data_IF_985649073175
#
_entry.id   IF_985649073175
#
_cell.length_a   1.000
_cell.length_b   1.000
_cell.length_c   1.000
_cell.angle_alpha   90.00
_cell.angle_beta   90.00
_cell.angle_gamma   90.00
#
_symmetry.space_group_name_H-M   'P 1'
#
loop_
_entity.id
_entity.type
_entity.pdbx_description
1 polymer ?
#
# COMPACT_ATOMS: atom_id res chain seq x y z
N UNK A 1 53.29 -5.15 8.57
CA UNK A 1 53.23 -3.82 9.43
C UNK A 1 51.71 -4.33 9.99
N UNK A 2 51.46 -3.25 11.35
CA UNK A 2 50.28 -4.01 11.93
C UNK A 2 49.28 -2.43 11.56
N UNK A 3 48.19 -2.38 11.16
CA UNK A 3 47.30 -1.45 11.10
C UNK A 3 45.92 -1.71 11.52
N UNK A 4 45.15 -0.72 11.71
CA UNK A 4 43.92 0.08 11.66
C UNK A 4 43.32 0.83 10.61
N UNK A 5 42.32 -0.21 9.99
CA UNK A 5 41.81 0.95 8.76
C UNK A 5 40.39 1.26 9.59
N UNK A 6 39.37 1.73 8.82
CA UNK A 6 38.54 1.92 8.97
C UNK A 6 37.60 2.45 7.73
N UNK A 7 36.77 1.38 6.58
CA UNK A 7 36.29 1.68 5.57
C UNK A 7 35.06 2.31 5.57
N UNK A 8 34.21 3.40 5.49
CA UNK A 8 33.16 3.67 5.81
C UNK A 8 32.48 3.71 4.67
N UNK A 9 31.18 3.80 4.86
CA UNK A 9 29.58 3.47 3.69
C UNK A 9 30.00 2.65 2.56
N UNK A 10 30.98 1.48 2.97
CA UNK A 10 31.16 0.58 1.49
C UNK A 10 29.55 -0.04 1.09
N UNK A 11 29.73 0.53 -0.36
CA UNK A 11 28.61 -0.03 -1.16
C UNK A 11 28.60 -0.70 -2.35
N UNK A 12 30.07 -1.06 -2.45
CA UNK A 12 30.53 -1.94 -3.78
C UNK A 12 31.60 -3.11 -3.33
N UNK A 13 31.44 -4.49 -3.39
CA UNK A 13 32.79 -5.34 -2.78
C UNK A 13 33.34 -5.10 -3.60
N UNK A 14 33.97 -4.52 -4.36
CA UNK A 14 35.49 -4.65 -5.43
C UNK A 14 36.20 -3.07 -4.49
N UNK A 15 35.12 -2.37 -3.95
CA UNK A 15 36.14 -0.56 -3.10
C UNK A 15 37.55 -1.21 -2.20
N UNK A 16 36.70 -2.37 -1.56
CA UNK A 16 37.68 -3.25 -0.28
C UNK A 16 39.23 -3.57 -1.33
N UNK A 17 39.19 -4.58 -2.29
CA UNK A 17 40.20 -5.10 -2.74
C UNK A 17 40.91 -4.01 -4.07
N UNK A 18 40.52 -2.71 -4.00
CA UNK A 18 40.76 -1.84 -4.85
C UNK A 18 41.74 -0.96 -3.61
N UNK A 19 40.97 -1.00 -2.60
CA UNK A 19 41.84 0.27 -1.52
C UNK A 19 42.82 -0.37 -0.86
N UNK A 20 42.76 -1.95 -0.55
CA UNK A 20 43.56 -2.37 0.02
C UNK A 20 44.54 -3.15 -0.25
N UNK A 21 44.10 -3.89 -1.51
CA UNK A 21 44.63 -4.99 -2.60
C UNK A 21 44.54 -6.63 -1.44
N UNK A 22 45.07 -6.93 -1.89
CA UNK A 22 45.13 -8.48 -1.12
C UNK A 22 45.30 -8.34 0.63
N UNK A 23 44.38 -8.72 0.91
CA UNK A 23 44.38 -8.65 2.77
C UNK A 23 45.60 -9.42 3.43
N UNK A 24 46.14 -9.98 2.59
CA UNK A 24 47.46 -10.82 3.13
C UNK A 24 48.41 -10.11 3.08
N UNK A 25 48.88 -8.79 2.86
CA UNK A 25 49.76 -7.73 2.98
C UNK A 25 49.36 -7.30 4.55
N UNK A 26 48.48 -7.24 5.36
CA UNK A 26 48.60 -7.42 6.69
C UNK A 26 49.19 -8.27 7.48
N UNK A 27 49.90 -7.65 8.73
CA UNK A 27 50.23 -8.43 9.59
C UNK A 27 49.32 -9.01 10.09
N UNK A 28 49.40 -10.18 11.11
CA UNK A 28 48.49 -11.02 11.95
C UNK A 28 47.63 -10.08 12.83
N UNK A 29 47.99 -8.71 13.66
CA UNK A 29 46.92 -8.28 14.70
C UNK A 29 46.45 -6.72 13.82
N UNK A 30 46.71 -6.81 12.51
CA UNK A 30 45.96 -5.33 11.57
C UNK A 30 44.40 -5.87 12.10
N UNK A 31 43.73 -4.65 12.21
CA UNK A 31 41.97 -4.69 12.04
C UNK A 31 41.72 -3.87 10.85
N UNK A 32 40.52 -4.50 10.35
CA UNK A 32 39.95 -3.54 9.27
C UNK A 32 38.62 -3.39 9.44
N UNK A 33 37.97 -2.28 9.94
CA UNK A 33 36.37 -2.55 10.28
C UNK A 33 36.09 -1.55 8.87
N UNK A 34 34.56 -2.15 8.07
CA UNK A 34 34.33 -1.86 7.36
C UNK A 34 32.78 -2.36 8.16
N UNK A 35 32.05 -0.85 7.38
CA UNK A 35 30.69 -0.56 7.58
C UNK A 35 29.80 -0.34 6.35
N UNK A 36 28.68 -0.90 6.09
CA UNK A 36 27.64 -0.91 4.81
C UNK A 36 26.34 -0.74 5.46
N UNK A 37 25.39 -0.56 4.45
CA UNK A 37 24.32 -1.04 4.63
C UNK A 37 23.61 -2.31 3.79
N UNK A 38 24.85 -2.63 3.11
CA UNK A 38 24.40 -4.31 2.64
C UNK A 38 25.38 -5.25 2.35
N UNK A 39 24.43 -6.18 3.18
CA UNK A 39 25.26 -7.20 3.72
C UNK A 39 26.20 -8.27 2.34
N UNK A 40 25.57 -8.28 1.09
CA UNK A 40 26.38 -8.64 -0.12
C UNK A 40 27.39 -8.11 0.01
N UNK A 41 27.96 -6.92 0.49
CA UNK A 41 29.14 -6.40 0.35
C UNK A 41 29.96 -7.54 1.22
N UNK A 42 29.90 -7.35 2.38
CA UNK A 42 30.37 -8.20 3.63
C UNK A 42 30.29 -9.88 2.95
N UNK A 43 29.47 -10.86 2.80
CA UNK A 43 29.60 -11.64 2.06
C UNK A 43 30.62 -12.15 1.30
N UNK A 44 30.76 -10.88 -0.26
CA UNK A 44 31.63 -10.90 -1.13
C UNK A 44 33.06 -10.87 -0.48
N UNK A 45 33.16 -10.16 0.52
CA UNK A 45 34.54 -9.49 0.92
C UNK A 45 34.81 -10.64 2.25
N UNK A 46 34.06 -11.85 2.59
CA UNK A 46 34.38 -12.81 3.50
C UNK A 46 35.12 -12.14 4.82
N UNK A 47 34.27 -11.10 5.32
CA UNK A 47 34.32 -10.91 6.63
C UNK A 47 34.41 -11.66 7.90
N UNK A 48 35.38 -11.60 8.66
CA UNK A 48 35.65 -12.54 9.66
C UNK A 48 34.61 -12.78 11.04
N UNK A 49 33.96 -11.37 11.07
CA UNK A 49 32.93 -10.67 11.53
C UNK A 49 32.20 -9.98 11.28
N UNK A 50 30.95 -10.23 12.02
CA UNK A 50 29.65 -9.41 11.66
C UNK A 50 28.82 -8.86 12.75
N UNK A 51 28.81 -7.22 12.55
CA UNK A 51 28.06 -6.74 14.05
C UNK A 51 26.83 -6.18 13.29
N UNK A 52 25.60 -6.56 13.33
CA UNK A 52 24.45 -6.10 12.91
C UNK A 52 24.12 -5.04 14.08
N UNK A 53 23.87 -3.80 13.72
CA UNK A 53 23.25 -2.59 14.24
C UNK A 53 21.89 -2.55 14.58
N UNK A 54 21.51 -2.97 15.15
CA UNK A 54 19.93 -2.89 16.14
C UNK A 54 19.32 -1.34 16.34
N UNK A 55 18.16 -1.62 15.90
CA UNK A 55 17.38 -0.43 16.65
C UNK A 55 17.27 -0.05 17.73
N UNK A 56 17.33 1.14 18.34
CA UNK A 56 17.55 1.28 20.11
C UNK A 56 16.25 0.89 20.90
N UNK A 57 16.18 0.15 21.77
CA UNK A 57 14.88 0.20 22.76
C UNK A 57 14.36 1.19 22.56
N UNK A 58 13.00 1.68 23.37
CA UNK A 58 12.37 2.87 23.55
C UNK A 58 12.73 3.51 24.89
N UNK A 59 13.41 2.39 25.79
CA UNK A 59 13.77 3.16 27.16
C UNK A 59 15.15 3.97 26.80
N UNK A 60 16.08 3.09 25.81
CA UNK A 60 17.00 4.17 25.57
C UNK A 60 16.92 5.21 24.45
N UNK A 61 15.92 4.93 23.85
CA UNK A 61 15.98 6.09 22.61
C UNK A 61 15.22 7.28 23.31
N UNK A 62 14.66 6.95 24.52
CA UNK A 62 13.96 8.23 25.18
C UNK A 62 14.61 8.56 26.35
N UNK A 63 15.65 8.00 26.96
CA UNK A 63 16.95 8.59 27.69
C UNK A 63 17.73 9.14 26.90
N UNK A 64 18.21 8.71 25.75
CA UNK A 64 19.24 9.39 24.81
C UNK A 64 18.44 11.11 24.05
N UNK A 65 17.21 10.82 24.01
CA UNK A 65 16.37 12.05 23.69
C UNK A 65 15.93 12.68 24.79
N UNK A 66 15.38 12.72 25.91
CA UNK A 66 15.44 13.40 26.60
C UNK A 66 17.07 14.36 27.44
N UNK A 67 17.56 13.30 27.20
CA UNK A 67 19.17 13.68 27.50
C UNK A 67 19.72 14.99 26.62
N UNK A 68 18.95 14.76 25.41
CA UNK A 68 20.07 15.70 24.21
C UNK A 68 18.86 17.22 23.93
N UNK A 69 17.47 16.64 24.32
CA UNK A 69 16.30 17.91 24.35
C UNK A 69 16.56 18.84 25.23
N UNK A 70 16.78 18.21 26.87
CA UNK A 70 16.39 19.39 27.27
C UNK A 70 17.63 19.69 28.39
N UNK A 71 18.81 19.40 28.03
CA UNK A 71 20.34 20.22 28.38
C UNK A 71 20.10 20.15 29.93
N UNK A 72 19.73 19.05 30.88
CA UNK A 72 19.73 18.69 32.13
C UNK A 72 18.26 19.69 33.14
N UNK A 73 18.02 20.41 31.94
CA UNK A 73 16.51 21.04 33.01
C UNK A 73 15.85 20.56 33.90
N UNK A 74 14.84 21.10 34.52
CA UNK A 74 13.66 20.72 35.39
C UNK A 74 12.49 20.22 34.72
N UNK A 75 12.66 20.77 33.68
CA UNK A 75 11.41 20.89 32.67
C UNK A 75 10.80 19.35 31.82
N UNK A 76 11.96 18.19 32.00
CA UNK A 76 12.05 16.90 31.41
C UNK A 76 10.49 16.17 32.33
N UNK A 77 9.99 16.42 33.26
CA UNK A 77 8.38 16.37 33.54
C UNK A 77 7.31 16.47 32.78
N UNK A 78 7.35 17.72 32.58
CA UNK A 78 6.34 18.07 31.69
C UNK A 78 6.10 17.73 30.59
N UNK A 79 7.04 17.89 29.81
CA UNK A 79 7.49 16.55 28.45
C UNK A 79 7.35 15.21 28.36
N UNK A 80 7.11 14.70 29.31
CA UNK A 80 7.64 13.42 29.29
C UNK A 80 6.56 12.45 28.34
N UNK A 81 5.16 12.94 28.45
CA UNK A 81 4.33 12.37 27.69
C UNK A 81 4.32 12.52 26.30
N UNK A 82 5.23 14.14 25.94
CA UNK A 82 5.15 14.45 24.71
C UNK A 82 6.74 13.74 23.84
N UNK A 83 7.73 13.54 24.89
CA UNK A 83 9.10 12.71 24.51
C UNK A 83 8.84 11.54 24.55
N UNK A 84 7.91 10.42 24.92
CA UNK A 84 7.31 9.44 24.55
C UNK A 84 6.93 8.98 23.65
N UNK A 85 5.45 9.82 23.21
CA UNK A 85 4.82 9.96 21.99
C UNK A 85 6.19 10.20 20.63
N UNK A 86 6.93 10.60 20.58
CA UNK A 86 7.95 11.31 20.03
C UNK A 86 9.00 9.94 19.49
N UNK A 87 9.48 9.56 20.39
CA UNK A 87 10.28 8.39 20.69
C UNK A 87 9.81 6.56 19.96
N UNK A 88 8.14 6.90 20.35
CA UNK A 88 7.45 5.76 19.76
C UNK A 88 7.40 5.99 18.31
N UNK A 89 7.27 7.13 18.10
CA UNK A 89 7.23 7.61 16.32
C UNK A 89 8.33 6.92 15.44
N UNK A 90 9.72 7.16 16.36
CA UNK A 90 10.77 6.96 15.97
C UNK A 90 11.10 5.51 15.51
N UNK A 91 10.12 4.69 16.23
CA UNK A 91 10.45 2.84 16.23
C UNK A 91 11.72 2.44 16.78
N UNK A 92 12.55 3.18 17.48
CA UNK A 92 14.03 3.10 17.73
C UNK A 92 15.37 3.17 16.31
N UNK A 93 14.66 3.98 15.39
CA UNK A 93 15.50 4.74 14.94
C UNK A 93 16.20 5.74 14.84
N UNK A 94 17.85 5.71 14.92
CA UNK A 94 18.73 6.47 15.80
C UNK A 94 18.52 7.86 15.01
N UNK A 95 18.27 7.95 13.42
CA UNK A 95 18.15 9.08 12.37
C UNK A 95 17.42 10.05 12.54
N UNK A 96 15.88 8.80 12.76
CA UNK A 96 14.68 9.72 13.12
C UNK A 96 14.71 10.24 14.71
N UNK A 97 15.45 9.75 15.44
CA UNK A 97 15.26 10.33 17.00
C UNK A 97 16.55 11.69 16.83
N UNK A 98 17.28 11.77 15.92
CA UNK A 98 18.45 12.88 15.80
C UNK A 98 17.44 13.70 15.02
N UNK A 99 16.94 13.62 13.75
CA UNK A 99 16.23 14.60 13.25
C UNK A 99 14.88 15.33 14.48
N UNK A 100 14.34 14.54 15.25
CA UNK A 100 13.61 14.91 16.46
C UNK A 100 14.29 16.29 17.01
N UNK A 101 15.63 15.78 17.97
CA UNK A 101 16.07 16.71 18.36
C UNK A 101 16.29 17.99 17.71
N UNK A 102 16.92 18.00 16.44
CA UNK A 102 17.40 19.04 15.80
C UNK A 102 15.93 20.24 15.62
N UNK A 103 14.60 19.67 15.76
CA UNK A 103 13.29 20.21 15.43
C UNK A 103 13.01 20.76 16.87
N UNK A 104 13.08 20.13 18.05
CA UNK A 104 12.17 20.33 19.25
C UNK A 104 13.31 21.39 20.41
N UNK A 105 14.40 20.46 20.29
CA UNK A 105 15.20 21.17 21.33
C UNK A 105 15.45 22.61 21.82
N UNK A 106 15.21 22.62 23.07
CA UNK A 106 14.99 24.03 23.37
C UNK A 106 13.67 24.99 23.01
N UNK A 107 12.49 24.10 22.29
CA UNK A 107 11.38 24.38 21.73
C UNK A 107 10.02 25.03 23.17
N UNK A 108 9.54 25.78 23.28
CA UNK A 108 7.92 25.34 24.41
C UNK A 108 7.26 24.71 24.08
N UNK A 109 6.60 24.23 24.70
CA UNK A 109 5.71 22.71 24.46
C UNK A 109 4.70 23.18 23.89
N UNK A 110 3.98 24.36 23.45
CA UNK A 110 2.85 24.48 22.24
C UNK A 110 3.69 24.31 21.18
N UNK A 111 4.82 24.31 21.02
CA UNK A 111 5.60 23.79 19.49
C UNK A 111 5.88 22.66 19.33
N UNK A 112 6.03 21.87 20.25
CA UNK A 112 6.15 20.85 20.36
C UNK A 112 4.54 20.03 20.07
N UNK A 113 3.62 20.28 20.12
CA UNK A 113 1.97 19.69 20.34
C UNK A 113 2.00 20.04 18.84
N UNK A 114 2.32 21.02 18.28
CA UNK A 114 1.66 21.63 16.81
C UNK A 114 2.76 20.60 16.03
N UNK A 115 4.23 20.34 16.55
CA UNK A 115 4.40 19.49 15.08
C UNK A 115 4.17 18.37 15.05
N UNK A 116 4.27 17.41 16.37
CA UNK A 116 3.79 15.83 16.75
C UNK A 116 2.45 16.19 15.89
N UNK A 117 1.50 17.25 16.12
CA UNK A 117 -0.09 17.35 15.03
C UNK A 117 0.21 17.14 13.54
N UNK A 118 1.46 17.84 13.37
CA UNK A 118 1.55 18.04 11.88
C UNK A 118 2.70 16.80 11.34
N UNK A 119 3.03 16.18 12.58
CA UNK A 119 3.72 14.55 12.21
C UNK A 119 2.78 13.56 12.08
N UNK A 120 1.62 13.74 12.65
CA UNK A 120 0.40 12.78 12.34
C UNK A 120 0.18 12.94 11.15
N UNK A 121 0.03 13.73 10.18
CA UNK A 121 -0.10 14.03 8.56
C UNK A 121 1.01 13.70 7.85
N UNK A 122 1.76 14.54 8.28
CA UNK A 122 3.21 14.22 7.19
C UNK A 122 4.64 14.16 7.90
N UNK A 123 5.91 13.25 7.16
CA UNK A 123 6.83 13.23 7.71
C UNK A 123 7.99 14.41 7.82
N UNK A 124 8.42 14.85 8.40
CA UNK A 124 9.66 16.09 8.03
C UNK A 124 10.20 15.49 6.64
N UNK A 125 10.36 17.05 5.69
CA UNK A 125 11.18 16.88 4.83
C UNK A 125 12.56 16.25 4.98
N UNK A 126 13.86 16.61 6.45
CA UNK A 126 14.29 15.73 6.43
C UNK A 126 14.88 14.78 6.80
N UNK A 127 13.29 13.91 7.75
CA UNK A 127 13.39 12.71 7.70
C UNK A 127 13.23 11.96 6.31
N UNK A 128 12.41 12.87 5.19
CA UNK A 128 12.41 11.76 4.11
C UNK A 128 13.83 12.52 3.52
N UNK A 129 14.27 12.92 3.59
CA UNK A 129 15.78 13.58 2.56
C UNK A 129 16.92 12.14 3.06
N UNK A 130 16.97 12.01 4.56
CA UNK A 130 17.60 10.65 4.22
C UNK A 130 17.14 9.71 4.18
N UNK A 131 15.86 9.21 4.04
CA UNK A 131 15.45 7.78 3.56
C UNK A 131 15.68 8.22 1.99
N UNK A 132 15.70 9.16 1.49
CA UNK A 132 15.38 8.95 0.38
C UNK A 132 17.08 8.96 -0.36
N UNK A 133 18.27 9.02 0.65
CA UNK A 133 19.43 8.49 -0.39
C UNK A 133 19.45 6.82 -0.41
N UNK A 134 19.11 6.48 0.79
CA UNK A 134 18.85 4.98 0.20
C UNK A 134 17.99 4.35 -0.82
N UNK A 135 16.62 5.43 -1.43
CA UNK A 135 16.34 4.66 -2.22
C UNK A 135 16.51 5.09 -3.56
N UNK A 136 17.42 6.39 -3.56
CA UNK A 136 18.40 6.52 -5.11
C UNK A 136 19.35 5.77 -5.23
N UNK A 137 19.77 4.73 -4.06
CA UNK A 137 20.86 4.30 -4.89
C UNK A 137 20.21 3.00 -4.95
N UNK A 138 18.62 2.58 -5.16
CA UNK A 138 18.19 1.80 -5.70
C UNK A 138 18.42 1.45 -7.40
N UNK A 139 18.01 0.60 -8.38
CA UNK A 139 17.65 0.59 -9.39
C UNK A 139 16.51 0.64 -9.61
N UNK A 140 16.07 1.07 -11.03
CA UNK A 140 14.76 1.30 -11.36
C UNK A 140 13.41 0.56 -10.67
N UNK A 141 13.79 -1.17 -11.40
CA UNK A 141 12.97 -1.89 -10.65
C UNK A 141 12.91 -2.41 -9.19
N UNK A 142 14.00 -2.07 -8.44
CA UNK A 142 14.18 -1.66 -7.15
C UNK A 142 13.59 -1.15 -6.06
N UNK A 143 13.58 0.30 -7.48
CA UNK A 143 12.92 1.27 -6.85
C UNK A 143 11.07 1.36 -6.95
N UNK A 144 10.90 0.76 -8.03
CA UNK A 144 9.14 0.36 -8.23
C UNK A 144 8.88 -0.53 -7.39
N UNK A 145 9.54 -1.50 -6.89
CA UNK A 145 9.30 -2.42 -6.32
C UNK A 145 8.83 -1.98 -4.83
N UNK A 146 9.65 -0.92 -4.16
CA UNK A 146 9.66 -0.46 -2.80
C UNK A 146 8.33 0.37 -2.97
N UNK A 147 8.14 0.97 -4.29
CA UNK A 147 7.10 2.00 -4.15
C UNK A 147 5.77 1.40 -4.39
N UNK A 148 5.70 -0.09 -4.83
CA UNK A 148 4.67 -0.93 -4.50
C UNK A 148 4.14 -1.34 -3.71
N UNK A 149 4.81 -1.82 -3.05
CA UNK A 149 5.45 -2.97 -1.74
C UNK A 149 5.04 -1.51 -0.81
N UNK A 150 5.40 0.00 -0.48
CA UNK A 150 4.66 1.24 0.50
C UNK A 150 3.29 1.77 -0.11
N UNK A 151 3.17 1.70 -1.19
CA UNK A 151 1.82 1.71 -1.64
C UNK A 151 1.09 0.80 -1.21
N UNK A 152 1.30 -0.26 -0.82
CA UNK A 152 0.42 -1.93 -0.61
C UNK A 152 0.42 -1.44 0.78
N UNK A 153 1.78 -1.12 1.62
CA UNK A 153 1.60 -1.48 2.84
C UNK A 153 0.63 0.32 3.38
N UNK A 154 1.03 1.15 2.58
CA UNK A 154 0.07 2.45 2.99
C UNK A 154 -1.24 2.41 2.28
N UNK A 155 -1.78 1.88 1.60
CA UNK A 155 -3.15 1.74 0.90
C UNK A 155 -3.85 0.49 2.20
N UNK A 156 -3.46 -0.34 2.96
CA UNK A 156 -3.82 -0.84 4.37
C UNK A 156 -4.74 0.44 5.34
N UNK A 157 -4.22 1.45 5.44
CA UNK A 157 -4.48 2.37 6.52
C UNK A 157 -5.23 3.58 5.87
N UNK A 158 -5.04 3.96 4.49
CA UNK A 158 -6.07 4.81 3.59
C UNK A 158 -7.25 4.54 3.81
N UNK A 159 -8.13 5.17 4.25
CA UNK A 159 -9.80 5.21 4.77
C UNK A 159 -10.58 5.44 3.20
N UNK A 160 -9.51 6.66 2.21
CA UNK A 160 -10.42 7.00 1.30
C UNK A 160 -9.00 7.07 -0.17
N UNK A 161 -9.47 6.97 -1.25
CA UNK A 161 -8.59 7.78 -2.21
C UNK A 161 -8.62 9.06 -2.68
N UNK A 162 -7.11 9.34 -2.93
CA UNK A 162 -7.06 10.60 -3.54
C UNK A 162 -7.85 10.81 -5.13
N UNK A 163 -7.95 11.82 -5.61
CA UNK A 163 -8.80 12.10 -7.00
C UNK A 163 -7.95 11.52 -8.10
N UNK A 164 -9.02 10.69 -8.77
CA UNK A 164 -8.49 9.92 -9.92
C UNK A 164 -8.20 10.57 -11.01
N UNK A 165 -7.36 10.30 -12.12
CA UNK A 165 -7.00 10.45 -13.47
C UNK A 165 -8.22 10.30 -14.06
N UNK A 166 -8.34 11.05 -15.03
CA UNK A 166 -9.75 11.14 -15.85
C UNK A 166 -9.45 9.92 -16.97
N UNK A 167 -8.03 9.97 -17.46
CA UNK A 167 -8.01 8.58 -18.64
C UNK A 167 -7.67 7.31 -17.58
N UNK A 168 -7.76 7.32 -17.00
CA UNK A 168 -7.84 5.75 -16.21
C UNK A 168 -8.82 4.59 -16.72
N UNK A 169 -8.16 3.61 -17.44
CA UNK A 169 -8.92 2.47 -17.87
C UNK A 169 -9.20 1.30 -16.77
N UNK A 170 -8.35 1.55 -15.71
CA UNK A 170 -8.70 0.17 -14.89
C UNK A 170 -8.06 0.63 -13.20
N UNK A 171 -9.16 0.41 -12.30
CA UNK A 171 -8.54 0.83 -11.00
C UNK A 171 -8.96 -0.55 -10.21
N UNK A 172 -7.71 -0.69 -9.53
CA UNK A 172 -7.75 -2.31 -8.54
C UNK A 172 -7.16 -1.60 -7.47
N UNK A 173 -8.14 -1.64 -6.33
CA UNK A 173 -7.98 -1.74 -4.80
C UNK A 173 -8.38 -2.90 -4.62
N UNK A 174 -8.09 -4.35 -4.85
CA UNK A 174 -8.17 -5.09 -3.85
C UNK A 174 -7.53 -5.35 -2.85
N UNK A 175 -7.71 -6.46 -1.40
CA UNK A 175 -7.35 -6.47 -0.24
C UNK A 175 -6.99 -4.96 0.14
N UNK A 176 -7.73 -4.04 0.21
CA UNK A 176 -7.63 -2.62 1.05
C UNK A 176 -8.60 -2.72 2.04
N UNK A 177 -8.31 -3.31 3.53
CA UNK A 177 -9.04 -3.75 4.41
C UNK A 177 -10.03 -2.35 5.23
N UNK A 178 -9.29 -1.63 5.28
CA UNK A 178 -9.54 -0.22 5.31
C UNK A 178 -10.26 1.20 4.77
N UNK A 179 -10.20 0.84 3.52
CA UNK A 179 -10.79 1.70 2.57
C UNK A 179 -12.78 1.44 2.67
N UNK A 180 -13.16 2.48 2.95
CA UNK A 180 -14.47 2.85 2.97
C UNK A 180 -15.23 3.64 2.21
N UNK A 181 -14.76 4.29 0.94
CA UNK A 181 -15.26 4.92 -0.06
C UNK A 181 -14.51 5.17 -0.85
N UNK A 182 -14.96 5.26 -2.51
CA UNK A 182 -14.50 5.52 -3.46
C UNK A 182 -14.11 7.08 -3.95
N UNK A 183 -13.57 8.22 -4.41
CA UNK A 183 -14.02 9.27 -5.08
C UNK A 183 -15.01 9.03 -6.18
N UNK A 184 -15.00 10.29 -7.30
CA UNK A 184 -15.78 10.13 -8.26
C UNK A 184 -15.06 9.40 -8.96
N UNK A 185 -15.47 8.27 -9.84
CA UNK A 185 -14.84 7.58 -11.22
C UNK A 185 -14.99 8.49 -12.25
N UNK A 186 -13.22 7.98 -12.94
CA UNK A 186 -13.18 8.48 -14.28
C UNK A 186 -14.15 8.05 -15.44
N UNK A 187 -14.68 8.81 -16.42
CA UNK A 187 -15.74 8.47 -16.88
C UNK A 187 -15.74 7.36 -18.56
N UNK A 188 -14.27 7.30 -18.51
CA UNK A 188 -13.68 6.48 -19.06
C UNK A 188 -13.23 4.65 -18.04
N UNK A 189 -13.59 4.76 -17.30
CA UNK A 189 -12.95 3.33 -16.65
C UNK A 189 -13.92 1.68 -17.03
N UNK A 190 -13.28 1.17 -17.54
CA UNK A 190 -13.37 0.21 -17.99
C UNK A 190 -13.48 -1.44 -17.00
N UNK A 191 -12.90 -1.13 -15.78
CA UNK A 191 -12.76 -1.95 -14.84
C UNK A 191 -12.30 -1.40 -13.41
N UNK A 192 -13.33 -2.04 -12.74
CA UNK A 192 -13.21 -1.56 -10.94
C UNK A 192 -13.08 -3.34 -10.53
N UNK A 193 -12.04 -3.45 -8.97
CA UNK A 193 -11.67 -4.28 -8.28
C UNK A 193 -11.55 -3.76 -7.27
N UNK A 194 -12.25 -4.14 -6.04
CA UNK A 194 -12.15 -4.10 -4.83
C UNK A 194 -12.87 -4.87 -4.17
N UNK A 195 -12.20 -6.09 -4.59
CA UNK A 195 -12.55 -7.63 -3.56
C UNK A 195 -11.68 -7.16 -2.51
N UNK A 196 -12.07 -8.33 -1.37
CA UNK A 196 -11.74 -7.99 -0.20
C UNK A 196 -11.59 -6.70 0.74
N UNK A 197 -12.42 -5.77 0.39
CA UNK A 197 -12.37 -4.98 0.74
C UNK A 197 -13.34 -4.89 2.23
N UNK A 198 -13.16 -5.06 2.77
CA UNK A 198 -14.10 -5.43 4.29
C UNK A 198 -14.61 -4.66 4.46
N UNK A 199 -14.09 -3.35 5.17
CA UNK A 199 -14.93 -1.87 5.32
C UNK A 199 -15.27 -1.28 4.59
N UNK A 200 -15.31 -1.63 3.30
CA UNK A 200 -16.06 -0.84 2.07
C UNK A 200 -17.91 -0.74 2.40
N UNK A 201 -18.08 0.50 1.84
CA UNK A 201 -19.89 0.68 2.54
C UNK A 201 -20.58 0.79 1.23
N UNK A 202 -20.16 2.17 0.43
CA UNK A 202 -20.85 2.54 -0.93
C UNK A 202 -20.19 2.52 -2.21
N UNK A 203 -20.44 1.41 -3.20
CA UNK A 203 -20.16 2.06 -4.43
C UNK A 203 -20.65 3.51 -5.24
N UNK A 204 -19.89 4.36 -5.08
CA UNK A 204 -20.09 5.80 -6.03
C UNK A 204 -20.86 4.80 -6.99
N UNK A 205 -21.72 5.95 -7.97
CA UNK A 205 -22.03 6.19 -9.36
C UNK A 205 -21.31 5.52 -10.34
N UNK A 206 -21.00 4.55 -10.94
CA UNK A 206 -20.35 4.09 -11.93
C UNK A 206 -20.31 4.52 -13.44
N UNK A 207 -19.09 4.97 -14.56
CA UNK A 207 -19.43 5.26 -15.07
C UNK A 207 -19.86 4.58 -16.10
N UNK A 208 -20.27 5.09 -17.43
CA UNK A 208 -21.24 3.81 -18.47
C UNK A 208 -20.27 3.22 -19.22
N UNK A 209 -18.78 3.40 -19.04
CA UNK A 209 -18.24 2.63 -20.02
C UNK A 209 -17.58 1.03 -18.91
N UNK A 210 -18.28 1.22 -18.06
CA UNK A 210 -17.41 0.18 -17.48
C UNK A 210 -17.82 -0.99 -17.63
N UNK A 211 -17.31 -1.79 -18.08
CA UNK A 211 -17.30 -3.25 -18.41
C UNK A 211 -17.35 -4.39 -17.04
N UNK A 212 -16.37 -4.04 -16.57
CA UNK A 212 -16.20 -4.92 -15.62
C UNK A 212 -15.95 -4.73 -13.70
N UNK A 213 -16.78 -5.13 -12.51
CA UNK A 213 -16.60 -4.62 -11.79
C UNK A 213 -16.52 -6.05 -10.78
N UNK A 214 -15.76 -6.12 -9.89
CA UNK A 214 -15.54 -6.90 -8.58
C UNK A 214 -15.19 -6.55 -7.43
N UNK A 215 -16.44 -6.58 -6.88
CA UNK A 215 -16.81 -6.56 -5.36
C UNK A 215 -17.11 -7.71 -4.31
N UNK A 216 -16.47 -8.90 -4.73
CA UNK A 216 -16.51 -10.24 -3.83
C UNK A 216 -15.83 -10.13 -2.57
N UNK A 217 -16.45 -10.52 -1.74
CA UNK A 217 -15.84 -10.57 -0.08
C UNK A 217 -15.75 -8.89 0.50
N UNK A 218 -16.92 -8.10 -0.06
CA UNK A 218 -16.74 -6.98 0.66
C UNK A 218 -18.04 -6.76 1.86
N UNK A 219 -17.49 -7.60 2.47
CA UNK A 219 -18.80 -7.89 3.60
C UNK A 219 -19.53 -6.78 4.23
N UNK A 220 -18.91 -5.36 4.40
CA UNK A 220 -20.20 -4.18 4.93
C UNK A 220 -20.16 -3.22 3.76
N UNK A 221 -20.57 -3.53 2.23
CA UNK A 221 -20.98 -3.27 1.35
C UNK A 221 -22.67 -3.30 1.47
N UNK A 222 -23.20 -1.94 1.58
CA UNK A 222 -24.61 -1.75 1.82
C UNK A 222 -25.36 -1.50 0.68
N UNK A 223 -24.94 -0.38 0.26
CA UNK A 223 -25.45 -0.09 -0.97
C UNK A 223 -24.57 0.16 -2.10
N UNK A 224 -25.53 -0.10 -3.39
CA UNK A 224 -24.63 -0.04 -4.42
C UNK A 224 -25.80 0.72 -5.44
N UNK A 225 -24.93 1.85 -5.97
CA UNK A 225 -25.68 2.77 -6.93
C UNK A 225 -25.25 2.58 -7.85
N UNK A 226 -25.82 1.02 -8.82
CA UNK A 226 -24.87 0.57 -9.55
C UNK A 226 -25.75 0.94 -11.19
N UNK A 227 -27.32 1.15 -11.17
CA UNK A 227 -28.20 1.01 -12.19
C UNK A 227 -29.09 2.45 -12.45
N UNK A 228 -29.14 2.65 -13.56
CA UNK A 228 -30.51 4.00 -13.64
C UNK A 228 -31.40 2.91 -13.60
N UNK A 229 -32.73 3.96 -13.02
CA UNK A 229 -34.15 3.24 -12.23
C UNK A 229 -35.07 2.47 -13.79
N UNK A 230 -34.27 2.74 -14.66
CA UNK A 230 -35.32 1.97 -15.97
C UNK A 230 -34.46 0.50 -16.55
N UNK A 231 -35.35 -0.16 -16.85
CA UNK A 231 -34.42 -1.52 -18.01
C UNK A 231 -34.00 -0.41 -19.12
N UNK A 232 -35.15 0.19 -20.03
CA UNK A 232 -33.97 0.87 -20.76
C UNK A 232 -32.95 1.30 -20.99
N UNK A 233 -32.33 2.05 -20.23
CA UNK A 233 -31.02 2.99 -20.02
C UNK A 233 -30.17 1.56 -19.42
N UNK A 234 -30.49 0.50 -18.70
CA UNK A 234 -29.63 -0.57 -18.28
C UNK A 234 -29.02 -1.63 -19.26
N UNK A 235 -30.21 -1.35 -20.72
CA UNK A 235 -30.18 -2.13 -21.61
C UNK A 235 -28.52 -1.37 -22.16
N UNK A 236 -28.50 -0.14 -22.37
CA UNK A 236 -27.69 0.56 -22.80
C UNK A 236 -26.18 0.31 -22.18
N UNK A 237 -26.09 0.09 -20.96
CA UNK A 237 -25.08 -0.32 -20.27
C UNK A 237 -24.08 -1.59 -21.00
N UNK A 238 -23.17 -1.73 -21.28
CA UNK A 238 -21.87 -2.66 -21.68
C UNK A 238 -21.27 -3.38 -20.59
N UNK A 239 -21.68 -3.60 -19.73
CA UNK A 239 -21.61 -4.03 -18.27
C UNK A 239 -21.71 -5.78 -18.53
N UNK A 240 -20.53 -6.28 -18.98
CA UNK A 240 -19.49 -7.73 -19.10
C UNK A 240 -19.72 -8.50 -17.88
N UNK A 241 -19.07 -7.86 -16.61
CA UNK A 241 -19.06 -8.73 -15.71
C UNK A 241 -18.71 -7.72 -14.24
N UNK A 242 -20.05 -8.58 -13.28
CA UNK A 242 -20.58 -7.87 -12.27
C UNK A 242 -20.61 -9.23 -11.06
N UNK A 243 -19.51 -8.67 -10.30
CA UNK A 243 -19.51 -9.88 -8.86
C UNK A 243 -19.40 -9.54 -7.86
N UNK A 244 -20.26 -9.72 -6.30
CA UNK A 244 -20.73 -9.43 -5.18
C UNK A 244 -20.70 -10.82 -4.45
N UNK A 245 -20.07 -11.73 -4.76
CA UNK A 245 -19.66 -13.19 -3.64
C UNK A 245 -19.54 -12.73 -2.41
N UNK A 246 -19.86 -13.00 -1.70
CA UNK A 246 -20.36 -13.01 -0.18
C UNK A 246 -20.55 -11.29 0.29
N UNK A 247 -20.60 -10.56 -0.45
CA UNK A 247 -21.62 -9.41 0.43
C UNK A 247 -23.26 -8.94 0.27
N UNK A 248 -22.96 -9.87 2.16
CA UNK A 248 -24.18 -10.13 2.73
C UNK A 248 -24.82 -9.36 3.13
N UNK A 249 -24.81 -7.82 3.31
CA UNK A 249 -25.14 -6.67 3.57
C UNK A 249 -25.94 -5.71 2.64
N UNK A 250 -25.55 -6.72 1.71
CA UNK A 250 -26.35 -5.46 0.64
C UNK A 250 -27.80 -5.18 0.99
N UNK A 251 -28.32 -3.59 0.83
CA UNK A 251 -29.72 -3.45 0.79
C UNK A 251 -30.48 -4.24 -0.46
N UNK A 252 -32.21 -4.18 0.16
CA UNK A 252 -32.89 -4.73 -1.14
C UNK A 252 -32.89 -4.48 -2.05
N UNK A 253 -32.77 -2.84 -2.36
CA UNK A 253 -32.56 -2.31 -3.54
C UNK A 253 -31.53 -2.47 -4.53
N UNK A 254 -30.49 -2.52 -4.00
CA UNK A 254 -28.99 -3.10 -4.41
C UNK A 254 -29.36 -4.77 -5.13
N UNK A 255 -29.93 -5.68 -4.48
CA UNK A 255 -30.04 -6.51 -5.00
C UNK A 255 -31.28 -6.69 -5.83
N UNK A 256 -32.41 -6.12 -5.86
CA UNK A 256 -32.92 -6.10 -7.16
C UNK A 256 -32.42 -5.69 -8.98
N UNK A 257 -31.44 -4.49 -8.30
CA UNK A 257 -30.88 -3.96 -9.14
C UNK A 257 -29.90 -5.07 -9.89
N UNK A 258 -29.04 -5.69 -8.92
CA UNK A 258 -28.43 -6.51 -9.73
C UNK A 258 -28.85 -8.15 -10.69
N UNK A 259 -29.60 -8.21 -9.55
CA UNK A 259 -30.73 -9.22 -10.51
C UNK A 259 -31.15 -8.82 -11.53
N UNK A 260 -31.52 -7.89 -11.75
CA UNK A 260 -32.19 -6.96 -12.76
C UNK A 260 -31.37 -7.12 -14.02
N UNK A 261 -30.05 -6.45 -13.57
CA UNK A 261 -28.68 -6.60 -14.55
C UNK A 261 -28.42 -7.74 -15.15
N UNK A 262 -28.21 -8.96 -13.67
CA UNK A 262 -28.05 -10.39 -14.29
C UNK A 262 -28.95 -11.20 -15.56
N UNK A 263 -30.17 -10.78 -15.05
CA UNK A 263 -31.45 -11.09 -16.42
C UNK A 263 -31.22 -10.33 -17.89
N UNK A 264 -30.92 -9.18 -17.68
CA UNK A 264 -30.57 -8.34 -18.94
C UNK A 264 -29.20 -9.05 -19.71
N UNK A 265 -28.86 -9.06 -18.85
CA UNK A 265 -27.30 -9.87 -19.17
C UNK A 265 -27.35 -11.06 -20.00
N UNK A 266 -28.21 -12.21 -19.51
CA UNK A 266 -28.36 -13.12 -19.70
C UNK A 266 -29.50 -13.18 -21.17
N UNK A 267 -30.44 -12.35 -20.84
CA UNK A 267 -31.44 -12.09 -22.30
C UNK A 267 -30.06 -11.51 -23.43
N UNK A 268 -28.87 -10.48 -23.22
CA UNK A 268 -28.03 -9.76 -24.25
C UNK A 268 -27.01 -10.76 -24.91
N UNK A 269 -26.81 -12.14 -23.97
CA UNK A 269 -26.36 -13.39 -24.33
C UNK A 269 -27.14 -14.51 -25.34
N UNK A 270 -28.55 -14.42 -24.62
CA UNK A 270 -29.21 -15.37 -25.89
C UNK A 270 -29.20 -14.63 -26.85
N UNK A 271 -29.89 -13.45 -26.91
CA UNK A 271 -30.08 -13.01 -28.26
C UNK A 271 -28.97 -12.78 -29.25
N UNK A 272 -27.86 -12.85 -28.92
CA UNK A 272 -26.53 -13.00 -29.72
C UNK A 272 -26.01 -14.26 -30.67
N UNK A 273 -26.56 -15.59 -30.19
CA UNK A 273 -26.98 -16.91 -31.04
C UNK A 273 -28.10 -16.67 -31.93
N UNK A 274 -29.32 -15.74 -31.23
CA UNK A 274 -30.20 -16.34 -32.69
C UNK A 274 -30.26 -15.26 -33.93
N UNK A 275 -29.60 -14.47 -33.74
CA UNK A 275 -28.92 -13.14 -34.69
C UNK A 275 -27.76 -13.61 -35.78
N UNK A 276 -27.50 -15.18 -35.89
CA UNK A 276 -26.83 -15.42 -36.99
C UNK A 276 -27.07 -16.19 -37.81
N UNK A 277 -27.88 -16.20 -39.12
CA UNK A 277 -27.31 -16.60 -40.47
C UNK A 277 -25.96 -16.36 -41.33
N UNK A 278 -25.66 -17.64 -40.95
CA UNK A 278 -23.73 -18.01 -42.10
C UNK A 278 -23.36 -16.71 -41.63
N UNK A 279 -22.20 -17.55 -41.76
CA UNK A 279 -20.44 -17.39 -42.39
C UNK A 279 -19.63 -16.00 -41.39
N UNK A 280 -18.16 -16.63 -40.61
CA UNK A 280 -17.24 -16.51 -40.77
C UNK A 280 -16.77 -14.70 -40.36
N UNK A 281 -16.83 -14.47 -39.38
CA UNK A 281 -15.82 -13.87 -38.67
C UNK A 281 -15.45 -14.09 -36.88
N UNK A 282 -14.79 -15.05 -36.59
CA UNK A 282 -14.80 -15.61 -35.18
C UNK A 282 -13.66 -14.80 -35.11
N UNK A 283 -14.06 -13.02 -34.12
CA UNK A 283 -12.89 -13.21 -33.23
C UNK A 283 -12.97 -13.71 -32.19
N UNK A 284 -11.56 -13.80 -31.71
CA UNK A 284 -11.05 -14.57 -30.87
C UNK A 284 -11.11 -14.49 -29.22
N UNK A 285 -12.17 -15.07 -28.99
CA UNK A 285 -12.17 -15.05 -27.21
C UNK A 285 -11.56 -16.19 -27.19
N UNK A 286 -10.16 -16.42 -26.87
CA UNK A 286 -9.15 -17.14 -26.45
C UNK A 286 -9.05 -16.67 -25.01
N UNK A 287 -9.38 -15.96 -24.02
CA UNK A 287 -9.24 -15.56 -22.80
C UNK A 287 -10.05 -16.57 -21.75
N UNK A 288 -10.73 -17.53 -21.47
CA UNK A 288 -11.44 -18.77 -20.78
C UNK A 288 -10.82 -19.84 -20.52
N UNK A 289 -9.32 -19.58 -20.02
CA UNK A 289 -8.93 -20.65 -19.34
C UNK A 289 -9.04 -20.60 -17.68
N UNK A 290 -10.06 -20.98 -17.32
CA UNK A 290 -10.04 -22.27 -16.35
C UNK A 290 -11.74 -22.75 -16.03
N UNK A 291 -11.62 -24.12 -15.66
CA UNK A 291 -13.24 -24.50 -15.64
C UNK A 291 -13.91 -24.03 -14.59
N UNK A 292 -15.46 -23.69 -15.38
CA UNK A 292 -16.12 -24.43 -15.06
C UNK A 292 -17.69 -23.64 -15.47
N UNK A 293 -18.39 -24.80 -16.15
CA UNK A 293 -19.90 -24.49 -16.97
C UNK A 293 -21.16 -23.57 -16.20
N UNK A 294 -21.00 -22.12 -16.33
CA UNK A 294 -21.34 -21.09 -16.08
C UNK A 294 -22.74 -21.93 -15.48
N UNK A 295 -23.40 -22.29 -14.08
CA UNK A 295 -24.40 -21.79 -13.74
C UNK A 295 -25.24 -20.84 -13.14
N UNK A 296 -26.16 -20.17 -13.84
CA UNK A 296 -26.61 -19.17 -13.28
C UNK A 296 -26.64 -19.59 -11.80
N UNK A 297 -26.21 -18.77 -10.58
CA UNK A 297 -26.12 -18.72 -9.09
C UNK A 297 -27.03 -17.84 -8.94
N UNK A 298 -28.20 -17.99 -8.69
CA UNK A 298 -29.29 -17.42 -8.12
C UNK A 298 -28.79 -17.52 -6.41
N UNK A 299 -28.40 -16.77 -5.74
CA UNK A 299 -28.16 -16.44 -4.17
C UNK A 299 -29.76 -16.50 -4.06
N UNK A 300 -30.50 -17.27 -3.85
CA UNK A 300 -32.01 -17.34 -3.21
C UNK A 300 -31.94 -17.56 -1.55
N UNK A 301 -31.82 -16.16 -1.59
CA UNK A 301 -31.57 -15.96 0.10
C UNK A 301 -32.97 -15.28 0.70
N UNK A 302 -33.04 -17.08 0.92
CA UNK A 302 -34.38 -17.07 1.77
C UNK A 302 -35.86 -16.34 1.97
N UNK A 303 -36.62 -16.41 1.50
CA UNK A 303 -37.56 -15.91 1.33
C UNK A 303 -38.21 -16.64 3.06
N UNK A 304 -38.31 -15.64 3.32
CA UNK A 304 -39.25 -15.39 4.68
C UNK A 304 -39.95 -15.06 4.38
N UNK A 305 -41.13 -15.89 3.56
CA UNK A 305 -42.73 -15.66 3.50
C UNK A 305 -43.36 -16.67 3.66
N UNK A 306 -44.04 -16.58 5.31
CA UNK A 306 -44.99 -17.35 5.77
C UNK A 306 -44.86 -17.44 7.42
N UNK A 307 -45.43 -16.40 8.36
CA UNK A 307 -46.04 -16.32 8.80
C UNK A 307 -46.76 -15.10 9.29
#
# INVERSE_FOLDING_TARGET
MKVLTVLDDVNDSEHVEKLLGSIDNFGPSSRIILTTRDEQVLRANKVNETYQLREFSSNKALELFNLHAFSQSDHQREYYELSEKMVHYAKGNPLVVKVWLTVFKEKKRVVWESELYKLKKRLPAKVYDVMKLSYDDLDHKEQQIFLDLACFFLRLFRKTIPKLPSSLKTLNVGSCKSLQSLPELPPFLETLNIKYCCSFQTIPKLPPSLETLNANECKSLKTVLLFPSTAVEQLRENRRKVLFWNCLNLDQHSLVAIGLNAQINMMKFANQHLSTPNHDHVENYNNYEYYHSYQAISANLGSNLLE
#
